data_IF_254588324570
#
_entry.id   IF_254588324570
#
_cell.length_a   1.000
_cell.length_b   1.000
_cell.length_c   1.000
_cell.angle_alpha   90.00
_cell.angle_beta   90.00
_cell.angle_gamma   90.00
#
_symmetry.space_group_name_H-M   'P 1'
#
loop_
_entity.id
_entity.type
_entity.pdbx_description
1 polymer ?
#
# COMPACT_ATOMS: atom_id res chain seq x y z
N UNK A 1 -5.38 12.19 3.15
CA UNK A 1 -6.89 13.07 3.52
C UNK A 1 -7.18 12.32 4.98
N UNK A 2 -7.06 13.03 5.78
CA UNK A 2 -7.46 13.27 7.43
C UNK A 2 -9.02 11.57 7.48
N UNK A 3 -8.76 11.13 8.31
CA UNK A 3 -10.06 10.35 8.89
C UNK A 3 -10.33 8.79 7.74
N UNK A 4 -9.48 8.79 6.75
CA UNK A 4 -9.14 7.13 5.89
C UNK A 4 -8.51 6.23 6.92
N UNK A 5 -9.74 5.03 6.94
CA UNK A 5 -9.25 4.03 7.50
C UNK A 5 -8.58 2.84 6.77
N UNK A 6 -7.68 2.02 7.27
CA UNK A 6 -7.24 0.52 6.59
C UNK A 6 -8.76 -0.12 7.34
N UNK A 7 -8.41 -1.31 6.78
CA UNK A 7 -9.48 -2.73 6.67
C UNK A 7 -9.88 -3.31 8.29
N UNK A 8 -8.99 -3.05 9.32
CA UNK A 8 -8.40 -3.07 10.49
C UNK A 8 -8.98 -1.86 11.41
N UNK A 9 -9.55 -0.53 10.73
CA UNK A 9 -9.26 0.42 11.99
C UNK A 9 -8.35 1.53 11.97
N UNK A 10 -7.14 1.39 11.52
CA UNK A 10 -6.11 1.65 11.65
C UNK A 10 -5.93 2.88 11.04
N UNK A 11 -5.84 3.90 11.11
CA UNK A 11 -5.23 5.02 10.45
C UNK A 11 -4.29 4.87 9.08
N UNK A 12 -4.80 5.68 7.88
CA UNK A 12 -3.58 5.89 6.99
C UNK A 12 -3.07 7.50 7.20
N UNK A 13 -1.67 7.22 7.25
CA UNK A 13 -1.17 8.47 7.65
C UNK A 13 0.10 8.08 6.58
N UNK A 14 0.99 8.68 6.76
CA UNK A 14 2.56 9.46 6.07
C UNK A 14 2.90 8.01 5.97
N UNK A 15 3.58 7.73 7.18
CA UNK A 15 4.17 6.47 7.79
C UNK A 15 3.69 5.39 6.61
N UNK A 16 2.78 5.22 6.73
CA UNK A 16 2.08 4.35 5.89
C UNK A 16 2.35 3.93 4.55
N UNK A 17 2.59 5.07 3.72
CA UNK A 17 2.80 5.07 2.45
C UNK A 17 4.37 5.23 2.64
N UNK A 18 5.13 5.46 3.15
CA UNK A 18 6.66 5.47 3.76
C UNK A 18 6.95 3.83 3.73
N UNK A 19 6.30 3.04 4.23
CA UNK A 19 6.63 1.71 4.64
C UNK A 19 6.19 1.09 3.15
N UNK A 20 4.57 1.59 2.53
CA UNK A 20 4.22 0.58 1.25
C UNK A 20 5.27 0.88 0.40
N UNK A 21 6.34 2.61 0.00
CA UNK A 21 7.22 2.34 -1.01
C UNK A 21 8.21 1.77 -0.85
N UNK A 22 9.03 1.61 0.61
CA UNK A 22 10.36 1.45 1.26
C UNK A 22 9.79 -0.07 0.66
N UNK A 23 9.04 -0.94 1.31
CA UNK A 23 8.60 -2.06 1.06
C UNK A 23 8.64 -2.34 -0.70
N UNK A 24 8.20 -2.16 -1.58
CA UNK A 24 8.36 -2.28 -2.76
C UNK A 24 9.24 -2.33 -3.52
N UNK A 25 10.29 -1.07 -3.16
CA UNK A 25 11.44 -0.44 -3.86
C UNK A 25 12.64 -1.89 -3.32
N UNK A 26 12.23 -2.29 -1.46
CA UNK A 26 13.00 -3.08 -1.27
C UNK A 26 12.81 -4.50 -1.55
N UNK A 27 11.37 -5.09 -1.98
CA UNK A 27 11.60 -6.22 -2.48
C UNK A 27 12.18 -6.73 -3.99
N UNK A 28 12.48 -5.70 -4.98
CA UNK A 28 12.92 -5.48 -6.40
C UNK A 28 12.28 -6.61 -7.09
N UNK A 29 11.04 -6.58 -7.07
CA UNK A 29 9.93 -7.40 -7.96
C UNK A 29 8.80 -6.68 -8.91
N UNK A 30 8.56 -7.06 -9.70
CA UNK A 30 7.50 -6.57 -10.82
C UNK A 30 7.23 -5.21 -10.83
N UNK A 31 6.40 -4.84 -9.61
CA UNK A 31 5.83 -2.99 -9.19
C UNK A 31 7.06 -2.26 -8.90
N UNK A 32 8.38 -2.56 -8.21
CA UNK A 32 9.39 -1.98 -8.11
C UNK A 32 9.82 -1.45 -9.51
N UNK A 33 9.97 -2.07 -10.22
CA UNK A 33 10.54 -1.55 -11.85
C UNK A 33 9.50 -0.25 -12.06
N UNK A 34 8.86 -0.11 -12.28
CA UNK A 34 7.68 1.06 -12.52
C UNK A 34 8.48 2.32 -11.63
N UNK A 35 9.07 2.51 -10.50
CA UNK A 35 9.58 3.50 -10.19
C UNK A 35 11.32 3.76 -9.99
N UNK A 36 11.52 4.96 -10.10
CA UNK A 36 13.37 5.41 -10.11
C UNK A 36 13.64 4.29 -8.62
N UNK A 37 14.94 3.74 -9.40
CA UNK A 37 15.60 3.05 -7.88
C UNK A 37 15.96 4.13 -6.68
N UNK A 38 16.57 5.02 -7.00
CA UNK A 38 17.02 6.28 -6.62
C UNK A 38 15.62 6.88 -5.81
N UNK A 39 14.63 7.12 -6.00
CA UNK A 39 13.25 7.64 -5.39
C UNK A 39 13.70 7.41 -3.90
N UNK A 40 13.30 8.26 -3.15
CA UNK A 40 13.62 8.40 -1.55
C UNK A 40 12.10 8.78 -0.76
N UNK A 41 11.32 8.04 -0.01
CA UNK A 41 10.08 9.10 1.08
C UNK A 41 10.36 9.44 2.12
N UNK A 42 10.07 10.60 2.16
CA UNK A 42 10.40 11.03 3.41
C UNK A 42 8.83 11.57 4.48
N UNK A 43 8.30 11.11 5.23
CA UNK A 43 7.87 11.61 6.34
C UNK A 43 7.54 13.06 6.47
N UNK A 44 6.53 14.24 6.37
CA UNK A 44 7.13 15.58 6.62
C UNK A 44 6.14 15.83 8.32
N UNK A 45 4.89 15.11 7.91
CA UNK A 45 3.63 14.83 8.93
C UNK A 45 3.35 13.83 8.93
N UNK A 46 1.77 13.77 10.00
CA UNK A 46 1.32 12.51 9.79
C UNK A 46 0.11 12.61 8.73
N UNK A 47 0.36 13.61 7.72
CA UNK A 47 -0.77 13.99 6.56
C UNK A 47 -0.16 14.34 5.60
N UNK A 48 1.24 14.68 5.51
CA UNK A 48 2.30 15.48 4.52
C UNK A 48 3.53 14.19 4.28
N UNK A 49 3.51 13.63 3.06
CA UNK A 49 4.47 12.92 2.55
C UNK A 49 5.47 13.92 1.51
N UNK A 50 6.73 13.26 1.34
CA UNK A 50 7.54 14.00 0.00
C UNK A 50 8.15 13.06 -0.30
N UNK A 51 8.25 12.90 -1.64
CA UNK A 51 9.13 11.98 -2.38
C UNK A 51 10.19 12.68 -3.35
N UNK A 52 11.06 12.23 -3.33
CA UNK A 52 12.45 12.77 -3.81
C UNK A 52 12.77 11.55 -5.25
N UNK A 53 13.57 12.36 -5.99
CA UNK A 53 13.92 12.04 -7.57
C UNK A 53 15.14 12.36 -7.75
N UNK A 54 16.10 11.88 -7.80
CA UNK A 54 17.57 12.50 -8.72
C UNK A 54 17.55 13.29 -9.93
N UNK A 55 16.35 12.66 -11.13
CA UNK A 55 16.11 13.20 -12.29
C UNK A 55 14.72 13.18 -12.22
N UNK A 56 14.40 14.34 -13.20
CA UNK A 56 12.88 14.39 -13.67
C UNK A 56 12.54 12.98 -13.99
N UNK A 57 11.15 12.95 -13.59
CA UNK A 57 10.01 11.65 -14.04
C UNK A 57 8.82 12.01 -14.54
N UNK A 58 9.05 12.42 -15.76
CA UNK A 58 7.38 13.11 -16.01
C UNK A 58 6.51 11.97 -15.80
N UNK A 59 6.61 10.68 -16.09
CA UNK A 59 5.17 9.71 -15.60
C UNK A 59 4.95 9.35 -14.02
N UNK A 60 5.83 9.94 -13.39
CA UNK A 60 5.94 9.71 -12.13
C UNK A 60 3.99 9.69 -11.38
N UNK A 61 3.06 10.77 -11.25
CA UNK A 61 1.71 10.81 -10.99
C UNK A 61 1.20 9.40 -11.63
N UNK A 62 1.21 9.14 -12.76
CA UNK A 62 0.54 8.47 -13.54
C UNK A 62 0.91 6.66 -12.91
N UNK A 63 2.42 7.11 -12.13
CA UNK A 63 3.13 5.81 -11.84
C UNK A 63 2.30 5.59 -10.28
N UNK A 64 2.49 6.74 -9.60
CA UNK A 64 1.63 6.57 -8.05
C UNK A 64 0.24 6.13 -8.14
N UNK A 65 -0.44 6.25 -9.46
CA UNK A 65 -1.70 5.64 -9.72
C UNK A 65 -1.84 4.55 -10.26
N UNK A 66 -0.82 3.68 -10.45
CA UNK A 66 -0.81 1.63 -10.50
C UNK A 66 -1.18 1.67 -9.56
N UNK A 67 -1.78 0.27 -9.06
CA UNK A 67 -1.60 -0.97 -8.86
C UNK A 67 -0.52 -1.01 -7.75
N UNK A 68 0.49 -1.02 -8.11
CA UNK A 68 1.80 -1.48 -7.95
C UNK A 68 2.26 0.08 -6.65
N UNK A 69 1.73 0.97 -6.41
CA UNK A 69 1.58 1.99 -5.19
C UNK A 69 0.71 1.54 -4.12
N UNK A 70 0.24 0.65 -4.31
CA UNK A 70 -1.11 0.80 -3.35
C UNK A 70 -0.48 0.66 -1.84
N UNK A 71 -1.29 1.88 -1.24
CA UNK A 71 -1.12 1.59 0.49
C UNK A 71 -1.41 0.54 1.51
N UNK A 72 -0.60 -0.06 1.96
CA UNK A 72 -0.83 -1.07 2.90
C UNK A 72 -0.95 -0.78 4.18
N UNK A 73 -1.65 -0.86 5.08
CA UNK A 73 -1.22 -0.55 6.47
C UNK A 73 0.47 -1.81 7.17
N UNK A 74 1.07 -0.84 7.63
CA UNK A 74 2.00 -1.72 8.46
C UNK A 74 2.50 -2.36 9.53
N UNK A 75 1.05 -2.56 10.09
CA UNK A 75 0.95 -3.87 10.63
C UNK A 75 1.14 -5.02 10.02
N UNK A 76 0.95 -5.35 8.75
CA UNK A 76 1.25 -6.40 8.01
C UNK A 76 2.69 -6.86 8.37
N UNK A 77 3.60 -5.93 8.75
CA UNK A 77 4.97 -6.14 8.62
C UNK A 77 5.34 -7.59 10.51
N UNK A 78 4.21 -7.18 11.57
CA UNK A 78 4.02 -7.83 12.68
C UNK A 78 3.76 -9.17 12.56
N UNK A 79 2.85 -9.64 11.32
CA UNK A 79 2.55 -11.03 11.07
C UNK A 79 3.13 -12.24 11.04
N UNK A 80 2.92 -13.20 12.23
CA UNK A 80 4.00 -14.04 11.94
C UNK A 80 4.43 -15.04 10.87
N UNK A 81 4.13 -14.85 9.80
CA UNK A 81 4.43 -15.32 8.69
C UNK A 81 5.41 -14.65 7.94
N UNK A 82 5.29 -13.27 7.97
CA UNK A 82 5.45 -11.95 7.72
C UNK A 82 4.44 -11.70 6.44
N UNK A 83 5.24 -10.15 6.12
CA UNK A 83 4.27 -9.11 4.81
C UNK A 83 3.99 -10.27 3.94
N UNK A 84 4.78 -10.41 3.22
CA UNK A 84 4.48 -11.23 1.50
C UNK A 84 3.84 -12.27 1.94
N UNK A 85 4.00 -13.08 2.94
CA UNK A 85 3.10 -14.40 3.06
C UNK A 85 1.66 -13.59 3.42
N UNK A 86 1.48 -13.24 4.11
CA UNK A 86 0.34 -12.42 4.28
C UNK A 86 -0.55 -12.03 3.28
N UNK A 87 0.05 -11.00 3.20
CA UNK A 87 -0.64 -10.41 1.82
C UNK A 87 -0.57 -11.15 0.06
N UNK A 88 0.14 -12.57 0.48
CA UNK A 88 -0.30 -13.46 -0.71
C UNK A 88 -1.50 -14.12 -0.88
N UNK A 89 -2.47 -13.96 0.61
CA UNK A 89 -3.82 -14.63 1.07
C UNK A 89 -4.53 -13.47 1.50
N UNK A 90 -4.28 -12.22 2.03
CA UNK A 90 -4.89 -11.08 2.67
C UNK A 90 -4.99 -9.76 1.95
N UNK A 91 -5.81 -9.41 2.67
CA UNK A 91 -5.92 -7.54 1.87
C UNK A 91 -5.75 -6.88 2.97
N UNK A 92 -4.87 -5.86 3.35
CA UNK A 92 -4.10 -4.65 4.44
C UNK A 92 -4.27 -3.62 4.01
N UNK A 93 -5.79 -3.12 3.06
CA UNK A 93 -5.77 -1.89 2.17
C UNK A 93 -7.08 -1.04 3.05
N UNK A 94 -7.16 0.43 2.61
CA UNK A 94 -8.06 0.86 2.98
C UNK A 94 -9.33 1.21 1.65
N UNK A 95 -9.20 0.17 0.86
CA UNK A 95 -10.40 0.57 -0.09
C UNK A 95 -11.97 -0.21 0.32
N UNK A 96 -12.63 -0.21 -0.78
CA UNK A 96 -14.22 0.03 -0.32
C UNK A 96 -14.11 -1.71 0.00
N UNK A 97 -13.61 -2.85 -0.04
CA UNK A 97 -13.79 -4.43 -0.03
C UNK A 97 -12.37 -4.47 0.69
N UNK A 98 -12.84 -5.51 1.89
CA UNK A 98 -11.09 -6.26 1.73
C UNK A 98 -11.13 -8.03 1.78
N UNK A 99 -10.77 -8.74 1.37
CA UNK A 99 -10.47 -10.47 1.19
C UNK A 99 -10.69 -10.80 2.37
N UNK A 100 -12.01 -11.94 2.43
CA UNK A 100 -12.79 -12.56 2.82
C UNK A 100 -11.98 -14.34 2.93
N UNK A 101 -12.30 -14.37 2.07
CA UNK A 101 -11.45 -16.08 1.51
C UNK A 101 -11.27 -16.15 0.28
N UNK A 102 -10.40 -16.70 -0.09
CA UNK A 102 -9.57 -17.04 -1.43
C UNK A 102 -9.13 -18.70 -1.97
N UNK A 103 -10.37 -19.21 -2.28
CA UNK A 103 -10.00 -20.56 -3.22
C UNK A 103 -9.34 -20.49 -4.08
N UNK A 104 -8.09 -20.59 -4.34
CA UNK A 104 -6.95 -20.52 -5.38
C UNK A 104 -7.59 -21.33 -7.00
N UNK A 105 -8.05 -20.47 -8.31
CA UNK A 105 -8.34 -21.14 -9.10
C UNK A 105 -9.97 -21.00 -9.33
N UNK A 106 -10.92 -20.86 -7.95
CA UNK A 106 -12.04 -20.97 -8.42
C UNK A 106 -13.08 -19.50 -7.43
N UNK A 107 -12.84 -19.45 -6.21
CA UNK A 107 -13.39 -18.22 -5.89
C UNK A 107 -12.75 -17.47 -5.11
N UNK A 108 -12.71 -15.88 -5.32
CA UNK A 108 -12.19 -14.81 -4.18
C UNK A 108 -13.24 -14.27 -3.74
N UNK A 109 -13.54 -14.53 -2.57
CA UNK A 109 -14.70 -14.02 -1.70
C UNK A 109 -14.25 -12.31 -1.03
N UNK A 110 -15.18 -11.26 -1.02
CA UNK A 110 -14.66 -10.16 -0.53
C UNK A 110 -15.62 -9.68 0.29
N UNK A 111 -15.63 -8.96 1.41
CA UNK A 111 -16.98 -8.75 1.93
C UNK A 111 -16.72 -6.61 1.92
N UNK A 112 -17.53 -5.99 2.19
CA UNK A 112 -17.50 -4.61 2.40
C UNK A 112 -16.79 -4.31 3.24
N UNK A 113 -15.89 -3.44 3.58
CA UNK A 113 -14.82 -2.81 4.22
C UNK A 113 -15.67 -1.48 5.04
N UNK A 114 -16.01 -2.07 6.47
CA UNK A 114 -16.74 -1.07 7.11
C UNK A 114 -16.55 0.37 7.54
N UNK A 115 -14.87 0.57 7.51
CA UNK A 115 -14.17 1.30 8.01
C UNK A 115 -13.58 2.49 6.61
N UNK A 116 -14.47 2.16 4.99
CA UNK A 116 -14.37 2.71 4.06
C UNK A 116 -15.09 4.32 4.01
N UNK A 117 -14.15 5.21 3.80
CA UNK A 117 -14.62 6.70 3.81
C UNK A 117 -15.11 7.12 2.95
N UNK A 118 -15.47 6.26 1.85
CA UNK A 118 -16.37 6.83 0.58
C UNK A 118 -15.42 7.62 -0.61
N UNK A 119 -15.43 7.50 -2.06
CA UNK A 119 -15.02 8.82 -2.97
C UNK A 119 -14.19 9.85 -2.43
#
# INVERSE_FOLDING_TARGET
KPGNKFDDGAEVNAEAVKFSFDRVMKLKQGPSGAFPDDMTVTVVDPLTVKFTLKAPYAPFLSTLAHNGAAIINPDVAKKSEGAEAYLSNHTAGSGAFKLVNWQKGQTLTMEQNSYYAGP
#
